data_IF_268948656198
#
_entry.id   IF_268948656198
#
_cell.length_a   1.000
_cell.length_b   1.000
_cell.length_c   1.000
_cell.angle_alpha   90.00
_cell.angle_beta   90.00
_cell.angle_gamma   90.00
#
_symmetry.space_group_name_H-M   'P 1'
#
loop_
_entity.id
_entity.type
_entity.pdbx_description
1 polymer ?
#
# COMPACT_ATOMS: atom_id res chain seq x y z
N UNK A 1 10.37 -5.53 -7.36
CA UNK A 1 9.29 -5.52 -8.52
C UNK A 1 8.51 -6.74 -7.63
N UNK A 2 7.40 -6.24 -6.97
CA UNK A 2 6.17 -6.97 -6.27
C UNK A 2 5.17 -7.28 -7.17
N UNK A 3 4.90 -8.83 -6.51
CA UNK A 3 4.16 -9.40 -8.00
C UNK A 3 2.80 -9.87 -6.91
N UNK A 4 2.85 -9.79 -5.82
CA UNK A 4 1.31 -10.07 -5.12
C UNK A 4 1.11 -8.97 -3.91
N UNK A 5 0.12 -8.87 -3.08
CA UNK A 5 -0.06 -8.31 -1.84
C UNK A 5 1.11 -8.64 -0.73
N UNK A 6 1.51 -7.74 -0.22
CA UNK A 6 2.17 -8.16 1.14
C UNK A 6 1.74 -8.64 2.36
N UNK A 7 2.72 -9.04 3.28
CA UNK A 7 1.86 -9.33 4.55
C UNK A 7 1.51 -8.30 5.42
N UNK A 8 0.51 -7.81 5.98
CA UNK A 8 0.21 -6.26 6.56
C UNK A 8 1.38 -6.54 7.79
N UNK A 9 1.86 -5.76 8.04
CA UNK A 9 3.09 -5.24 9.62
C UNK A 9 2.42 -5.00 10.32
N UNK A 10 2.69 -4.70 11.81
CA UNK A 10 2.39 -4.97 13.20
C UNK A 10 1.65 -3.93 13.32
N UNK A 11 0.57 -3.57 14.25
CA UNK A 11 0.21 -1.92 14.36
C UNK A 11 0.96 -1.30 15.18
N UNK A 12 1.97 -2.17 15.99
CA UNK A 12 3.07 -1.80 17.16
C UNK A 12 4.37 -1.20 15.91
N UNK A 13 4.88 -2.00 15.04
CA UNK A 13 5.68 -1.14 13.79
C UNK A 13 5.15 0.00 12.93
N UNK A 14 3.66 -0.07 12.81
CA UNK A 14 3.39 1.20 12.07
C UNK A 14 3.21 2.06 13.26
N UNK A 15 3.13 2.27 14.83
CA UNK A 15 3.17 2.97 15.35
C UNK A 15 4.63 3.73 15.90
N UNK A 16 5.92 2.69 15.56
CA UNK A 16 6.81 2.70 16.23
C UNK A 16 7.32 3.37 15.07
N UNK A 17 7.23 3.56 13.46
CA UNK A 17 7.33 3.95 12.42
C UNK A 17 6.17 5.08 12.42
N UNK A 18 5.95 6.24 12.87
CA UNK A 18 4.72 7.49 12.90
C UNK A 18 4.09 7.24 11.42
N UNK A 19 3.45 6.51 11.43
CA UNK A 19 2.89 5.89 9.60
C UNK A 19 1.39 6.66 9.55
N UNK A 20 1.05 7.47 9.26
CA UNK A 20 -0.61 8.46 9.66
C UNK A 20 -0.85 7.72 9.18
N UNK A 21 -2.45 7.77 9.93
CA UNK A 21 -3.79 7.18 9.36
C UNK A 21 -4.05 5.91 8.17
N UNK A 22 -4.15 7.04 6.82
CA UNK A 22 -4.72 7.20 5.74
C UNK A 22 -3.37 5.94 5.11
N UNK A 23 -2.34 5.86 5.60
CA UNK A 23 -1.25 5.12 5.19
C UNK A 23 -0.80 3.63 6.00
N UNK A 24 -2.10 3.48 7.26
CA UNK A 24 -1.94 2.22 7.80
C UNK A 24 -2.93 1.00 6.40
N UNK A 25 -2.10 0.89 6.08
CA UNK A 25 -3.31 -0.14 5.10
C UNK A 25 -1.66 -1.35 5.14
N UNK A 26 -2.47 -2.37 4.06
CA UNK A 26 -1.74 -3.70 3.90
C UNK A 26 -0.30 -3.16 3.44
N UNK A 27 -0.15 -1.78 2.25
CA UNK A 27 1.34 -1.66 1.60
C UNK A 27 2.40 -0.80 2.86
N UNK A 28 1.66 -0.99 3.95
CA UNK A 28 2.40 0.14 4.97
C UNK A 28 3.34 -0.11 5.01
N UNK A 29 4.01 -1.89 5.44
CA UNK A 29 5.80 -2.32 5.16
C UNK A 29 6.40 -1.90 4.28
N UNK A 30 6.08 -1.27 3.15
CA UNK A 30 6.95 -0.98 2.44
C UNK A 30 7.04 0.82 2.04
N UNK A 31 6.08 1.48 3.07
CA UNK A 31 6.29 3.08 3.14
C UNK A 31 7.46 3.57 3.71
N UNK A 32 7.51 2.68 4.74
CA UNK A 32 8.68 3.12 5.89
C UNK A 32 9.73 2.51 5.14
N UNK A 33 10.28 1.80 4.71
CA UNK A 33 11.92 1.58 3.80
C UNK A 33 11.79 2.85 2.78
N UNK A 34 10.66 3.30 2.09
CA UNK A 34 10.72 4.01 1.41
C UNK A 34 10.85 5.62 2.05
N UNK A 35 10.07 5.73 3.06
CA UNK A 35 10.39 7.21 3.40
C UNK A 35 11.82 7.24 4.58
N UNK A 36 12.33 5.79 4.79
CA UNK A 36 13.53 6.37 5.54
C UNK A 36 14.65 6.47 4.06
N UNK A 37 14.44 6.34 2.87
CA UNK A 37 15.43 6.69 1.91
C UNK A 37 15.68 7.95 1.24
N UNK A 38 13.65 8.35 1.56
CA UNK A 38 13.44 9.81 1.08
C UNK A 38 14.03 10.51 2.10
N UNK A 39 14.20 10.34 3.68
CA UNK A 39 15.39 11.03 4.75
C UNK A 39 16.38 11.14 4.17
N UNK A 40 17.08 10.20 4.18
CA UNK A 40 18.45 10.00 3.65
C UNK A 40 19.02 10.63 2.61
N UNK A 41 17.95 10.83 1.34
CA UNK A 41 18.68 11.49 0.15
C UNK A 41 17.58 13.03 0.37
N UNK A 42 17.31 13.48 1.20
CA UNK A 42 16.48 14.85 1.04
C UNK A 42 15.44 14.88 0.43
N UNK A 43 14.24 13.97 0.18
CA UNK A 43 13.47 13.52 -0.42
C UNK A 43 13.55 14.34 -2.07
N UNK A 44 14.94 14.28 -2.21
CA UNK A 44 14.88 14.20 -3.86
C UNK A 44 14.30 13.46 -4.80
N UNK A 45 13.61 13.73 -6.47
CA UNK A 45 12.92 13.11 -6.95
C UNK A 45 13.35 12.04 -8.34
N UNK A 46 14.75 12.08 -8.22
CA UNK A 46 15.49 10.90 -9.24
C UNK A 46 15.92 9.91 -7.55
N UNK A 47 15.75 9.90 -6.18
CA UNK A 47 16.32 9.17 -5.31
C UNK A 47 15.06 8.08 -5.11
N UNK A 48 15.04 6.81 -4.78
CA UNK A 48 14.61 5.90 -4.09
C UNK A 48 13.39 5.55 -5.01
N UNK A 49 13.58 5.61 -6.22
CA UNK A 49 12.58 5.25 -7.58
C UNK A 49 12.12 4.02 -7.59
N UNK A 50 13.03 2.90 -7.24
CA UNK A 50 12.80 1.74 -6.70
C UNK A 50 11.35 1.19 -6.07
N UNK A 51 11.49 1.90 -4.10
CA UNK A 51 11.36 1.54 -3.65
C UNK A 51 9.42 2.48 -3.57
N UNK A 52 9.78 3.38 -4.22
CA UNK A 52 8.25 4.45 -4.66
C UNK A 52 7.83 3.27 -5.60
N UNK A 53 8.07 3.02 -6.82
CA UNK A 53 7.41 2.42 -7.80
C UNK A 53 7.01 0.87 -6.85
N UNK A 54 7.78 0.14 -6.11
CA UNK A 54 6.97 -0.91 -5.28
C UNK A 54 5.71 -0.61 -4.58
N UNK A 55 5.83 0.59 -3.90
CA UNK A 55 5.19 1.28 -3.05
C UNK A 55 3.89 1.24 -4.06
N UNK A 56 3.91 1.83 -4.74
CA UNK A 56 2.95 2.44 -6.10
C UNK A 56 2.13 1.22 -6.47
N UNK A 57 3.02 0.66 -7.03
CA UNK A 57 2.32 -1.33 -7.02
C UNK A 57 1.67 -2.09 -6.53
N UNK A 58 2.31 -2.01 -5.27
CA UNK A 58 1.07 -2.32 -4.29
C UNK A 58 -0.31 -2.16 -4.00
N UNK A 59 -0.19 -0.19 -4.24
CA UNK A 59 -1.15 0.09 -3.74
C UNK A 59 -2.37 0.07 -5.17
N UNK A 60 -1.62 -0.17 -5.91
CA UNK A 60 -2.28 -0.49 -7.17
C UNK A 60 -2.90 -2.18 -7.67
N UNK A 61 -2.30 -2.76 -6.64
CA UNK A 61 -2.69 -4.53 -6.63
C UNK A 61 -3.61 -4.18 -5.27
N UNK A 62 -3.80 -3.65 -4.11
CA UNK A 62 -4.68 -3.38 -3.15
C UNK A 62 -6.02 -2.71 -3.80
N UNK A 63 -5.82 -2.16 -4.80
CA UNK A 63 -7.21 -1.16 -5.50
C UNK A 63 -7.63 -1.93 -6.61
N UNK A 64 -7.34 -3.29 -6.81
CA UNK A 64 -7.81 -4.12 -7.79
C UNK A 64 -8.40 -4.99 -6.89
N UNK A 65 -7.86 -5.42 -5.80
CA UNK A 65 -8.43 -6.21 -5.15
C UNK A 65 -9.93 -5.45 -4.25
N UNK A 66 -9.82 -4.33 -4.40
CA UNK A 66 -11.55 -3.73 -4.30
C UNK A 66 -12.12 -3.72 -4.42
N UNK A 67 -11.62 -3.25 -6.40
CA UNK A 67 -12.69 -3.34 -7.32
C UNK A 67 -13.38 -4.73 -7.22
N UNK A 68 -12.40 -5.76 -7.43
CA UNK A 68 -13.51 -7.17 -7.33
C UNK A 68 -14.24 -7.30 -5.93
N UNK A 69 -14.02 -6.99 -4.94
CA UNK A 69 -14.91 -7.17 -4.02
C UNK A 69 -16.00 -6.18 -4.09
N UNK A 70 -16.31 -4.90 -4.96
CA UNK A 70 -16.86 -4.14 -5.50
C UNK A 70 -18.29 -4.83 -5.91
N UNK A 71 -17.56 -5.49 -7.60
CA UNK A 71 -18.26 -6.18 -8.37
C UNK A 71 -18.98 -7.38 -8.16
N UNK A 72 -18.27 -7.97 -7.02
CA UNK A 72 -18.83 -9.40 -6.19
C UNK A 72 -20.42 -9.07 -5.48
N UNK A 73 -19.75 -7.52 -4.73
CA UNK A 73 -21.24 -6.73 -3.79
C UNK A 73 -22.69 -6.46 -5.05
N UNK A 74 -22.32 -5.65 -5.99
CA UNK A 74 -23.27 -5.54 -7.42
C UNK A 74 -23.55 -6.65 -7.62
N UNK A 75 -23.10 -7.90 -8.57
CA UNK A 75 -23.44 -9.17 -8.86
C UNK A 75 -24.70 -10.06 -7.01
N UNK A 76 -24.05 -9.60 -6.36
CA UNK A 76 -24.96 -10.06 -4.89
C UNK A 76 -26.10 -9.10 -4.68
N UNK A 77 -25.93 -7.67 -5.16
CA UNK A 77 -27.21 -7.04 -4.79
C UNK A 77 -28.39 -7.12 -6.41
N UNK A 78 -27.86 -7.26 -7.92
CA UNK A 78 -28.41 -7.59 -8.76
C UNK A 78 -29.63 -8.55 -8.72
N UNK A 79 -28.49 -9.76 -7.91
CA UNK A 79 -29.09 -11.05 -7.94
C UNK A 79 -30.64 -11.29 -6.84
N UNK A 80 -30.48 -10.42 -5.76
CA UNK A 80 -31.62 -10.10 -4.88
C UNK A 80 -32.48 -9.42 -5.37
N UNK A 81 -32.51 -8.78 -6.32
CA UNK A 81 -33.86 -7.88 -7.13
C UNK A 81 -34.39 -8.53 -8.18
#
# INVERSE_FOLDING_TARGET
>A
MITELPEPISRDEMKKNNVPLPFRDRCAGLLIPLNKCRKEGWYMPWNCVEERHDYEHCEYLDFKRRVKELEEIKKARDAKQ
#
